data_IF_520998027696
#
_entry.id   IF_520998027696
#
_cell.length_a   1.000
_cell.length_b   1.000
_cell.length_c   1.000
_cell.angle_alpha   90.00
_cell.angle_beta   90.00
_cell.angle_gamma   90.00
#
_symmetry.space_group_name_H-M   'P 1'
#
loop_
_entity.id
_entity.type
_entity.pdbx_description
1 polymer ?
#
# COMPACT_ATOMS: atom_id res chain seq x y z
N UNK A 1 1.93 36.14 -8.57
CA UNK A 1 3.18 36.24 -7.71
C UNK A 1 4.04 37.29 -8.51
N UNK A 2 4.63 37.78 -7.30
CA UNK A 2 5.34 39.12 -7.51
C UNK A 2 6.74 39.23 -7.69
N UNK A 3 7.49 39.82 -8.28
CA UNK A 3 9.22 39.79 -8.94
C UNK A 3 9.42 41.18 -8.69
N UNK A 4 10.12 41.12 -7.79
CA UNK A 4 10.99 42.62 -8.12
C UNK A 4 12.07 42.87 -8.90
N UNK A 5 12.10 43.90 -9.94
CA UNK A 5 13.46 43.98 -10.85
C UNK A 5 14.64 44.95 -10.13
N UNK A 6 15.59 44.90 -10.58
CA UNK A 6 16.18 45.37 -10.16
C UNK A 6 16.32 46.97 -9.92
N UNK A 7 15.39 47.46 -10.88
CA UNK A 7 14.95 48.80 -10.97
C UNK A 7 13.88 49.25 -9.64
N UNK A 8 13.72 48.26 -8.56
CA UNK A 8 12.95 48.26 -8.03
C UNK A 8 11.28 48.48 -8.31
N UNK A 9 10.92 48.16 -9.40
CA UNK A 9 9.31 48.22 -9.64
C UNK A 9 9.15 46.45 -9.80
N UNK A 10 7.65 46.93 -8.88
CA UNK A 10 7.51 44.92 -8.80
C UNK A 10 6.29 44.63 -9.91
N UNK A 11 6.48 43.58 -10.18
CA UNK A 11 5.78 42.93 -11.67
C UNK A 11 4.89 41.82 -11.05
N UNK A 12 3.42 41.95 -11.23
CA UNK A 12 2.72 40.42 -11.25
C UNK A 12 3.09 39.42 -12.36
N UNK A 13 3.70 38.31 -11.94
CA UNK A 13 3.95 37.42 -12.93
C UNK A 13 3.02 35.97 -13.15
N UNK A 14 2.57 35.43 -13.88
CA UNK A 14 2.03 34.12 -13.93
C UNK A 14 2.35 33.29 -14.39
N UNK A 15 2.73 31.88 -13.99
CA UNK A 15 3.55 30.61 -14.16
C UNK A 15 2.17 29.94 -14.14
N UNK A 16 2.76 28.60 -15.21
CA UNK A 16 2.26 27.40 -15.41
C UNK A 16 3.59 26.22 -14.52
N UNK A 17 2.97 25.34 -14.25
CA UNK A 17 3.88 24.44 -13.30
C UNK A 17 3.74 23.60 -14.67
N UNK A 18 4.91 23.24 -15.78
CA UNK A 18 4.03 22.37 -16.48
C UNK A 18 4.72 20.38 -16.19
N UNK A 19 5.31 20.38 -15.31
CA UNK A 19 5.52 18.84 -14.84
C UNK A 19 5.43 18.65 -12.96
N UNK A 20 4.20 18.98 -12.24
CA UNK A 20 3.73 18.61 -11.42
C UNK A 20 3.93 16.96 -11.16
N UNK A 21 4.92 16.26 -10.71
CA UNK A 21 4.64 14.59 -10.46
C UNK A 21 5.11 14.46 -8.98
N UNK A 22 3.84 13.20 -8.43
CA UNK A 22 3.79 12.90 -7.28
C UNK A 22 4.92 11.98 -7.35
N UNK A 23 6.18 11.91 -6.47
CA UNK A 23 7.22 11.22 -6.78
C UNK A 23 6.98 10.47 -4.61
N UNK A 24 6.86 9.08 -5.15
CA UNK A 24 7.19 8.25 -4.40
C UNK A 24 8.91 8.54 -3.26
N UNK A 25 8.97 8.81 -2.18
CA UNK A 25 10.00 8.65 -1.81
C UNK A 25 10.16 7.38 -0.63
N UNK A 26 10.84 6.43 -0.99
CA UNK A 26 10.88 4.94 -0.41
C UNK A 26 12.56 5.45 0.06
N UNK A 27 12.26 4.77 1.74
CA UNK A 27 13.98 4.99 1.82
C UNK A 27 14.70 3.43 1.04
N UNK A 28 15.89 3.40 0.84
CA UNK A 28 16.58 2.88 -0.06
C UNK A 28 18.39 2.39 0.95
N UNK A 29 17.90 2.85 2.58
CA UNK A 29 18.84 2.56 3.10
C UNK A 29 18.84 0.91 3.43
N UNK A 30 20.11 0.27 3.31
CA UNK A 30 20.22 -1.12 3.59
C UNK A 30 20.09 -1.47 5.33
N UNK A 31 20.23 -0.58 6.59
CA UNK A 31 20.57 -0.43 7.40
C UNK A 31 19.61 -1.39 8.19
N UNK A 32 18.26 -1.47 7.68
CA UNK A 32 16.71 -2.09 7.91
C UNK A 32 16.45 -2.18 7.02
N UNK A 33 15.31 -3.72 7.29
CA UNK A 33 14.69 -3.67 6.04
C UNK A 33 13.22 -2.69 5.96
N UNK A 34 12.62 -3.09 4.79
CA UNK A 34 11.10 -2.29 4.67
C UNK A 34 10.31 -2.35 5.10
N UNK A 35 10.16 -2.90 6.35
CA UNK A 35 9.19 -3.34 7.17
C UNK A 35 9.12 -2.68 8.46
N UNK A 36 10.53 -2.34 8.57
CA UNK A 36 10.67 -1.71 9.98
C UNK A 36 11.42 0.37 9.60
N UNK A 37 10.90 0.12 8.35
CA UNK A 37 11.07 1.67 7.88
C UNK A 37 10.45 2.74 8.68
N UNK A 38 10.84 3.66 8.98
CA UNK A 38 9.54 4.43 10.13
C UNK A 38 8.92 5.54 9.04
N UNK A 39 9.96 5.98 7.41
CA UNK A 39 9.39 6.46 7.08
C UNK A 39 7.73 5.62 6.08
N UNK A 40 7.76 4.55 6.33
CA UNK A 40 7.10 3.75 5.48
C UNK A 40 5.85 3.55 6.78
N UNK A 41 5.39 4.40 7.33
CA UNK A 41 4.63 3.87 8.26
C UNK A 41 3.05 4.58 8.10
N UNK A 42 3.76 5.87 7.66
CA UNK A 42 2.52 6.92 7.02
C UNK A 42 1.75 6.28 5.93
N UNK A 43 2.58 5.19 5.00
CA UNK A 43 2.14 4.56 3.66
C UNK A 43 1.37 3.51 4.41
N UNK A 44 1.68 2.81 5.31
CA UNK A 44 0.76 1.66 5.82
C UNK A 44 -0.40 1.99 6.19
N UNK A 45 -1.03 3.32 6.72
CA UNK A 45 -1.96 3.45 7.45
C UNK A 45 -2.99 3.85 5.92
N UNK A 46 -2.52 4.33 5.09
CA UNK A 46 -3.47 4.70 3.77
C UNK A 46 -4.06 3.38 3.17
N UNK A 47 -2.79 1.59 3.13
CA UNK A 47 -3.07 0.69 2.39
C UNK A 47 -4.28 0.07 4.20
N UNK A 48 -4.14 0.15 5.01
CA UNK A 48 -5.57 -0.37 5.79
C UNK A 48 -6.60 0.08 5.54
N UNK A 49 -6.70 1.38 5.26
CA UNK A 49 -7.68 2.02 4.52
C UNK A 49 -8.05 1.84 3.26
N UNK A 50 -7.31 1.07 2.81
CA UNK A 50 -7.87 0.10 1.64
C UNK A 50 -8.53 -1.09 1.95
N UNK A 51 -7.83 -1.07 2.70
CA UNK A 51 -8.26 -3.09 3.38
C UNK A 51 -9.70 -3.03 3.89
N UNK A 52 -10.41 -1.51 3.67
CA UNK A 52 -11.79 -1.61 4.47
C UNK A 52 -12.61 -2.52 3.18
N UNK A 53 -12.14 -3.90 2.92
CA UNK A 53 -13.12 -4.50 2.17
C UNK A 53 -14.60 -4.79 2.56
N UNK A 54 -15.83 -4.57 1.76
CA UNK A 54 -17.23 -4.73 2.07
C UNK A 54 -16.95 -6.05 2.54
N UNK A 55 -18.47 -6.04 3.09
CA UNK A 55 -18.78 -7.63 4.06
C UNK A 55 -18.44 -8.32 2.63
N UNK A 56 -18.89 -8.56 1.84
CA UNK A 56 -19.40 -9.32 0.55
C UNK A 56 -17.75 -10.20 0.49
N UNK A 57 -16.45 -9.36 -0.15
CA UNK A 57 -15.79 -9.55 -0.25
C UNK A 57 -14.70 -10.41 0.70
N UNK A 58 -15.04 -9.49 1.92
CA UNK A 58 -14.48 -10.35 3.65
C UNK A 58 -15.32 -12.00 3.16
N UNK A 59 -16.57 -12.24 3.37
CA UNK A 59 -17.23 -13.53 2.88
C UNK A 59 -16.62 -14.49 1.86
N UNK A 60 -16.31 -13.66 0.82
CA UNK A 60 -15.83 -14.81 -0.34
C UNK A 60 -14.23 -15.27 0.08
N UNK A 61 -13.49 -14.34 0.70
CA UNK A 61 -11.83 -14.49 1.06
C UNK A 61 -12.23 -15.80 2.25
N UNK A 62 -13.35 -15.47 3.21
CA UNK A 62 -13.38 -16.58 4.14
C UNK A 62 -13.75 -17.87 3.85
N UNK A 63 -15.05 -18.32 2.59
CA UNK A 63 -15.45 -19.28 2.31
C UNK A 63 -14.34 -19.93 1.06
N UNK A 64 -13.21 -19.07 0.19
CA UNK A 64 -12.21 -19.98 -0.54
C UNK A 64 -11.28 -20.10 0.68
N UNK A 65 -10.63 -20.18 1.84
CA UNK A 65 -10.09 -20.70 2.70
C UNK A 65 -10.75 -21.51 3.78
N UNK A 66 -12.15 -21.92 3.70
CA UNK A 66 -12.55 -22.79 4.15
C UNK A 66 -12.46 -23.93 2.86
N UNK A 67 -12.97 -23.55 1.97
CA UNK A 67 -12.50 -24.80 0.80
C UNK A 67 -11.54 -25.45 0.49
N UNK A 68 -10.08 -24.70 1.10
CA UNK A 68 -9.07 -24.60 1.00
C UNK A 68 -8.70 -25.55 2.28
N UNK A 69 -9.07 -25.66 3.28
CA UNK A 69 -8.93 -26.14 4.74
C UNK A 69 -9.44 -27.72 4.25
N UNK A 70 -11.24 -27.88 3.50
CA UNK A 70 -11.40 -29.18 3.67
C UNK A 70 -10.65 -29.88 2.58
N UNK A 71 -10.09 -29.14 1.40
CA UNK A 71 -9.46 -29.90 0.18
C UNK A 71 -7.95 -30.73 1.06
N UNK A 72 -7.74 -29.70 2.11
CA UNK A 72 -6.38 -30.45 2.80
C UNK A 72 -6.67 -31.68 3.69
N UNK A 73 -7.55 -31.50 4.59
CA UNK A 73 -8.36 -32.50 5.07
C UNK A 73 -8.22 -33.50 4.00
N UNK A 74 -8.87 -33.55 3.01
CA UNK A 74 -9.62 -34.94 2.42
C UNK A 74 -7.68 -35.18 2.09
N UNK A 75 -7.30 -34.73 1.38
CA UNK A 75 -5.68 -34.93 1.21
C UNK A 75 -5.17 -35.26 2.71
N UNK A 76 -5.25 -34.83 3.69
CA UNK A 76 -4.34 -35.48 4.81
C UNK A 76 -5.04 -36.95 5.02
N UNK A 77 -6.36 -37.40 4.86
CA UNK A 77 -6.86 -38.33 5.12
C UNK A 77 -6.67 -39.55 4.06
N UNK A 78 -6.15 -38.58 3.06
CA UNK A 78 -5.97 -39.77 1.95
C UNK A 78 -4.82 -40.45 2.34
N UNK A 79 -3.64 -39.68 2.83
CA UNK A 79 -1.98 -39.93 3.35
C UNK A 79 -2.15 -40.92 4.32
N UNK A 80 -2.81 -40.44 5.13
CA UNK A 80 -2.72 -41.38 6.36
C UNK A 80 -4.02 -41.86 6.79
N UNK A 81 -4.48 -43.11 6.76
CA UNK A 81 -5.60 -43.77 6.73
C UNK A 81 -5.06 -43.81 8.47
N UNK A 82 -6.19 -43.31 8.97
CA UNK A 82 -6.07 -43.22 10.53
C UNK A 82 -6.04 -45.26 10.93
N UNK A 83 -5.47 -45.51 11.64
CA UNK A 83 -5.68 -47.23 12.47
C UNK A 83 -7.14 -46.79 13.22
N UNK A 84 -7.53 -47.93 12.54
CA UNK A 84 -8.85 -48.76 13.12
C UNK A 84 -9.37 -48.32 15.09
#
# INVERSE_FOLDING_TARGET
MDLQLPSGDVIEIEMEYENLQKHCFFCKSLCHEDDDCQSRVELRHQKEDRRNLGISQQNTLESIEEGKRRQDDRKRSRHYPSPH
#
